data_IF_475030899396
#
_entry.id   IF_475030899396
#
_cell.length_a   1.000
_cell.length_b   1.000
_cell.length_c   1.000
_cell.angle_alpha   90.00
_cell.angle_beta   90.00
_cell.angle_gamma   90.00
#
_symmetry.space_group_name_H-M   'P 1'
#
loop_
_entity.id
_entity.type
_entity.pdbx_description
1 polymer ?
#
# COMPACT_ATOMS: atom_id res chain seq x y z
N UNK A 1 -4.05 3.52 27.42
CA UNK A 1 -2.37 3.26 27.60
C UNK A 1 -2.51 5.02 28.41
N UNK A 2 -1.30 5.60 29.19
CA UNK A 2 -1.51 6.71 30.38
C UNK A 2 -0.44 7.33 29.93
N UNK A 3 -0.64 8.20 29.43
CA UNK A 3 0.98 9.70 29.11
C UNK A 3 1.21 10.12 30.81
N UNK A 4 2.66 9.88 30.73
CA UNK A 4 3.23 10.31 32.11
C UNK A 4 4.09 11.62 32.31
N UNK A 5 4.15 12.08 30.89
CA UNK A 5 4.61 13.57 30.52
C UNK A 5 5.92 13.28 29.69
N UNK A 6 6.76 12.56 30.17
CA UNK A 6 7.83 11.51 29.49
C UNK A 6 7.13 10.37 28.51
N UNK A 7 6.20 9.83 28.37
CA UNK A 7 6.10 8.70 27.48
C UNK A 7 4.92 8.42 27.96
N UNK A 8 4.55 7.62 26.89
CA UNK A 8 3.41 6.64 26.94
C UNK A 8 3.52 5.29 28.04
N UNK A 9 2.96 4.80 28.56
CA UNK A 9 3.15 3.87 29.61
C UNK A 9 1.85 2.65 29.33
N UNK A 10 2.10 1.94 28.52
CA UNK A 10 0.90 0.72 28.20
C UNK A 10 0.69 -0.37 29.62
N UNK A 11 -0.73 -0.75 29.55
CA UNK A 11 -1.14 -1.29 29.92
C UNK A 11 -0.62 -3.14 30.02
N UNK A 12 -0.30 -3.39 28.78
CA UNK A 12 0.03 -4.93 28.84
C UNK A 12 1.19 -3.68 27.22
N UNK A 13 2.35 -4.40 27.78
CA UNK A 13 3.44 -3.85 26.77
C UNK A 13 3.55 -4.62 25.59
N UNK A 14 2.65 -5.64 25.41
CA UNK A 14 2.81 -6.23 23.65
C UNK A 14 1.24 -6.14 23.23
N UNK A 15 0.74 -4.80 23.99
CA UNK A 15 -0.47 -4.45 22.91
C UNK A 15 -0.39 -3.72 21.87
N UNK A 16 -1.37 -3.48 21.40
CA UNK A 16 -1.42 -2.69 19.77
C UNK A 16 -0.87 -1.24 20.64
N UNK A 17 -0.23 -0.60 19.63
CA UNK A 17 0.75 0.52 20.31
C UNK A 17 1.54 1.17 18.62
N UNK A 18 1.89 2.05 18.66
CA UNK A 18 2.18 3.02 17.51
C UNK A 18 2.74 1.81 16.82
N UNK A 19 3.68 1.33 16.88
CA UNK A 19 4.84 0.58 16.34
C UNK A 19 3.67 -0.85 15.31
N UNK A 20 2.64 -1.53 16.29
CA UNK A 20 1.45 -2.06 15.44
C UNK A 20 0.34 -1.10 14.69
N UNK A 21 0.39 0.06 14.95
CA UNK A 21 -0.48 1.10 13.80
C UNK A 21 0.02 1.05 12.62
N UNK A 22 1.66 1.47 12.84
CA UNK A 22 2.16 1.52 11.81
C UNK A 22 2.52 0.01 10.78
N UNK A 23 2.33 -0.97 11.14
CA UNK A 23 2.95 -1.99 11.07
C UNK A 23 1.80 -3.10 10.49
N UNK A 24 0.59 -2.91 11.21
CA UNK A 24 -0.51 -3.76 11.08
C UNK A 24 -1.02 -3.74 9.04
N UNK A 25 -1.22 -2.63 9.27
CA UNK A 25 -1.72 -2.16 7.89
C UNK A 25 -1.43 -2.24 6.74
N UNK A 26 -0.23 -2.43 6.86
CA UNK A 26 1.12 -3.05 5.72
C UNK A 26 0.54 -4.78 5.66
N UNK A 27 0.88 -4.92 6.92
CA UNK A 27 1.13 -6.57 6.80
C UNK A 27 -0.18 -6.81 6.34
N UNK A 28 -1.56 -6.58 6.44
CA UNK A 28 -3.21 -6.80 6.10
C UNK A 28 -2.75 -6.82 4.59
N UNK A 29 -1.97 -5.81 3.76
CA UNK A 29 -2.63 -5.32 2.80
C UNK A 29 -1.26 -6.80 1.57
N UNK A 30 0.13 -6.52 2.65
CA UNK A 30 0.96 -7.70 1.97
C UNK A 30 0.63 -9.48 1.93
N UNK A 31 -0.25 -9.66 3.11
CA UNK A 31 -0.87 -10.78 2.83
C UNK A 31 -1.90 -11.18 1.89
N UNK A 32 -3.04 -10.76 2.12
CA UNK A 32 -4.09 -10.39 0.97
C UNK A 32 -3.35 -10.73 -0.41
N UNK A 33 -2.20 -9.89 -0.73
CA UNK A 33 -1.61 -9.76 -1.92
C UNK A 33 -1.08 -11.31 -1.87
N UNK A 34 -0.18 -11.80 -0.91
CA UNK A 34 0.65 -12.55 -0.94
C UNK A 34 0.30 -14.26 -0.95
N UNK A 35 -1.00 -14.32 0.05
CA UNK A 35 -1.62 -15.71 0.08
C UNK A 35 -2.41 -15.99 -0.66
N UNK A 36 -2.43 -17.43 -0.83
CA UNK A 36 -3.03 -18.50 -1.74
C UNK A 36 -4.56 -17.91 -1.11
N UNK A 37 -6.25 -18.31 -2.54
CA UNK A 37 -7.03 -18.07 -2.11
C UNK A 37 -7.66 -18.84 -1.13
N UNK A 38 -7.16 -20.37 -0.82
CA UNK A 38 -7.66 -21.31 0.64
C UNK A 38 -7.07 -21.05 1.73
N UNK A 39 -6.46 -20.27 1.96
CA UNK A 39 -5.06 -20.24 2.71
C UNK A 39 -6.21 -19.21 3.98
N UNK A 40 -6.12 -20.45 5.42
CA UNK A 40 -6.39 -20.20 6.32
C UNK A 40 -5.91 -18.88 7.36
N UNK A 41 -5.30 -18.38 7.02
CA UNK A 41 -4.77 -16.67 7.35
C UNK A 41 -5.71 -15.56 6.61
N UNK A 42 -5.51 -16.27 5.04
CA UNK A 42 -6.58 -15.29 4.52
C UNK A 42 -7.87 -15.22 4.83
N UNK A 43 -8.54 -16.03 5.59
CA UNK A 43 -9.60 -15.69 6.26
C UNK A 43 -10.35 -15.02 7.17
N UNK A 44 -9.28 -14.89 7.92
CA UNK A 44 -8.81 -13.97 9.35
C UNK A 44 -8.79 -12.98 8.98
N UNK A 45 -7.94 -12.02 7.45
CA UNK A 45 -7.90 -10.70 7.29
C UNK A 45 -8.90 -9.96 7.51
N UNK A 46 -10.19 -10.38 7.52
CA UNK A 46 -11.29 -9.36 8.21
C UNK A 46 -11.59 -9.37 9.73
N UNK A 47 -11.39 -10.45 10.23
CA UNK A 47 -11.44 -10.09 11.65
C UNK A 47 -10.12 -9.40 12.02
N UNK A 48 -8.90 -9.55 11.79
CA UNK A 48 -7.76 -8.86 12.14
C UNK A 48 -7.71 -7.40 11.37
N UNK A 49 -8.24 -7.19 10.96
CA UNK A 49 -8.45 -5.61 10.47
C UNK A 49 -9.53 -4.82 11.17
N UNK A 50 -10.59 -5.62 11.61
CA UNK A 50 -11.85 -5.26 12.46
C UNK A 50 -11.43 -4.50 14.18
N UNK A 51 -10.30 -5.36 14.25
CA UNK A 51 -9.64 -5.63 15.67
C UNK A 51 -9.11 -4.12 15.37
N UNK A 52 -8.02 -4.29 14.60
CA UNK A 52 -7.49 -2.97 14.50
C UNK A 52 -8.36 -1.75 14.64
N UNK A 53 -9.46 -1.45 14.28
CA UNK A 53 -10.00 -0.50 13.83
C UNK A 53 -10.94 -0.48 15.06
N UNK A 54 -11.35 -1.28 15.82
CA UNK A 54 -11.94 -1.15 16.99
C UNK A 54 -10.93 -0.72 18.28
N UNK A 55 -9.90 -1.16 18.22
CA UNK A 55 -8.33 -0.77 18.80
C UNK A 55 -8.22 1.07 18.74
N UNK A 56 -7.88 1.38 17.34
CA UNK A 56 -7.79 3.21 17.02
C UNK A 56 -8.89 3.48 17.44
N UNK A 57 -10.27 3.12 17.44
CA UNK A 57 -11.46 4.00 17.70
C UNK A 57 -11.13 4.03 19.32
N UNK A 58 -10.66 2.92 19.67
CA UNK A 58 -11.10 2.84 21.19
C UNK A 58 -10.05 4.35 21.97
N UNK A 59 -11.16 5.22 22.92
CA UNK A 59 -10.68 6.11 24.13
C UNK A 59 -9.36 6.13 24.65
N UNK A 60 -9.38 4.66 24.76
CA UNK A 60 -8.05 4.54 26.12
C UNK A 60 -6.75 4.06 24.82
N UNK A 61 -6.77 3.86 23.40
CA UNK A 61 -5.52 4.14 22.73
C UNK A 61 -5.02 5.52 22.54
N UNK A 62 -3.80 5.16 22.55
CA UNK A 62 -2.81 7.24 22.56
C UNK A 62 -1.70 6.67 21.67
N UNK A 63 -1.04 7.40 20.67
CA UNK A 63 -0.36 7.66 19.66
C UNK A 63 0.86 8.98 20.08
N UNK A 64 1.72 8.32 20.70
CA UNK A 64 2.90 9.52 20.67
C UNK A 64 3.69 9.95 19.14
N UNK A 65 3.47 11.14 18.95
CA UNK A 65 3.96 11.61 17.83
C UNK A 65 5.59 11.51 17.30
N UNK A 66 6.17 11.87 19.18
CA UNK A 66 7.81 11.15 18.94
C UNK A 66 8.41 12.52 18.76
N UNK A 67 8.52 13.51 18.01
CA UNK A 67 9.18 14.75 17.37
C UNK A 67 8.78 15.69 18.70
N UNK A 68 9.77 16.02 19.51
CA UNK A 68 9.44 17.61 20.14
C UNK A 68 9.26 18.71 19.30
N UNK A 69 8.19 19.55 19.80
CA UNK A 69 7.80 21.00 19.41
C UNK A 69 7.72 22.15 20.13
N UNK A 70 8.48 22.90 19.50
CA UNK A 70 8.13 24.36 20.29
C UNK A 70 7.03 24.76 21.20
N UNK A 71 7.04 25.42 21.83
CA UNK A 71 5.71 25.49 23.25
C UNK A 71 5.06 26.86 22.26
N UNK A 72 5.83 27.65 21.57
CA UNK A 72 5.17 28.68 21.30
C UNK A 72 4.94 28.30 19.66
N UNK A 73 5.10 27.76 19.06
CA UNK A 73 4.96 27.33 17.85
C UNK A 73 3.87 26.04 17.59
N UNK A 74 3.42 25.67 18.90
CA UNK A 74 2.21 24.69 19.25
C UNK A 74 0.98 25.85 19.43
N UNK A 75 1.42 26.47 20.42
CA UNK A 75 0.62 27.68 21.27
C UNK A 75 -0.25 28.51 20.17
N UNK A 76 0.94 29.16 19.14
CA UNK A 76 0.22 29.70 18.40
C UNK A 76 -0.52 28.85 16.75
N UNK A 77 -0.31 27.38 17.03
CA UNK A 77 -1.24 26.44 16.28
C UNK A 77 -2.53 26.51 17.17
N UNK A 78 -2.71 26.31 18.32
CA UNK A 78 -3.65 26.00 19.31
C UNK A 78 -4.47 27.08 19.42
N UNK A 79 -3.86 28.40 19.06
CA UNK A 79 -4.42 29.50 19.96
C UNK A 79 -4.82 29.44 21.32
N UNK A 80 -3.89 28.65 22.28
CA UNK A 80 -3.52 29.13 23.49
C UNK A 80 -2.72 28.64 24.29
N UNK A 81 -2.50 29.54 25.20
CA UNK A 81 -1.06 29.27 25.66
C UNK A 81 -0.82 28.01 26.50
N UNK A 82 0.34 27.74 25.96
CA UNK A 82 1.04 26.16 26.83
C UNK A 82 1.28 26.53 27.88
N UNK A 83 0.66 25.67 29.04
CA UNK A 83 1.20 25.35 30.69
C UNK A 83 2.57 25.18 30.77
N UNK A 84 3.37 25.78 31.26
CA UNK A 84 4.62 25.85 31.90
C UNK A 84 5.08 25.31 32.79
N UNK A 85 4.22 24.62 33.97
CA UNK A 85 4.44 23.12 34.66
C UNK A 85 4.66 21.87 34.00
N UNK A 86 5.48 21.48 34.57
CA UNK A 86 6.16 19.45 33.84
C UNK A 86 4.55 18.81 33.94
N UNK A 87 3.59 19.22 34.03
CA UNK A 87 1.98 18.52 34.23
C UNK A 87 1.90 17.60 32.76
N UNK A 88 1.26 17.10 32.49
CA UNK A 88 0.49 16.83 31.43
C UNK A 88 -1.12 17.40 31.19
N UNK A 89 -1.34 18.11 30.10
CA UNK A 89 -1.88 19.07 29.75
C UNK A 89 -2.98 18.82 28.84
N UNK A 90 -4.38 18.43 29.11
CA UNK A 90 -5.28 18.16 27.53
C UNK A 90 -5.70 19.45 26.99
N UNK A 91 -5.95 19.67 25.48
CA UNK A 91 -6.42 20.33 24.78
C UNK A 91 -7.38 19.28 24.31
N UNK A 92 -8.74 19.85 24.50
CA UNK A 92 -10.02 18.98 24.22
C UNK A 92 -9.78 17.48 25.02
N UNK A 93 -10.08 16.78 23.83
CA UNK A 93 -10.59 14.96 24.74
C UNK A 93 -9.09 14.29 24.03
N UNK A 94 -8.82 15.04 22.68
CA UNK A 94 -8.27 14.35 22.25
C UNK A 94 -6.30 14.31 22.04
N UNK A 95 -6.70 15.43 22.61
CA UNK A 95 -4.71 16.06 22.52
C UNK A 95 -4.21 15.84 23.73
N UNK A 96 -3.00 15.19 24.52
CA UNK A 96 -2.57 15.77 25.52
C UNK A 96 -0.99 16.28 25.38
N UNK A 97 -0.45 16.71 25.82
CA UNK A 97 0.66 17.60 26.14
C UNK A 97 1.71 17.37 26.89
N UNK A 98 2.90 17.59 26.94
CA UNK A 98 3.42 17.75 27.93
C UNK A 98 4.64 18.39 27.75
N UNK A 99 5.54 19.21 28.45
CA UNK A 99 6.79 20.30 28.84
C UNK A 99 7.88 19.16 28.72
N UNK A 100 8.66 19.43 28.07
CA UNK A 100 9.75 18.84 28.37
C UNK A 100 11.22 19.71 27.79
N UNK A 101 11.61 20.31 29.33
CA UNK A 101 12.32 21.49 28.98
C UNK A 101 11.08 22.77 29.36
N UNK A 102 12.17 24.29 28.96
CA UNK A 102 11.54 25.32 28.87
C UNK A 102 10.70 25.77 27.45
N UNK A 103 11.39 24.81 26.31
CA UNK A 103 11.32 25.31 24.82
C UNK A 103 10.29 24.23 24.08
N UNK A 104 10.17 23.16 24.78
CA UNK A 104 9.61 21.63 23.94
C UNK A 104 8.11 21.21 24.65
N UNK A 105 7.45 20.88 23.63
CA UNK A 105 6.47 19.60 23.87
C UNK A 105 6.51 18.77 23.55
N UNK A 106 5.84 17.80 24.32
CA UNK A 106 5.80 16.05 23.59
C UNK A 106 4.43 16.02 23.48
N UNK A 107 3.70 15.58 22.74
CA UNK A 107 2.76 15.37 21.88
C UNK A 107 2.01 13.99 22.11
N UNK A 108 0.95 13.62 22.43
CA UNK A 108 0.06 12.54 22.29
C UNK A 108 -1.47 12.29 22.30
N UNK A 109 -2.07 11.98 20.84
CA UNK A 109 -2.73 11.99 20.54
C UNK A 109 -3.68 10.58 20.36
N UNK A 110 -5.27 10.74 21.27
CA UNK A 110 -6.45 9.79 21.50
C UNK A 110 -7.11 9.48 19.57
N UNK A 111 -6.69 8.50 18.63
CA UNK A 111 -7.84 9.04 17.29
C UNK A 111 -8.94 8.59 17.54
N UNK A 112 -9.36 8.32 18.45
CA UNK A 112 -10.74 7.38 18.98
C UNK A 112 -11.55 8.58 19.33
N UNK A 113 -11.15 9.45 20.02
CA UNK A 113 -11.52 10.98 19.92
C UNK A 113 -11.71 12.50 19.55
N UNK A 114 -10.91 11.80 18.05
CA UNK A 114 -10.68 13.00 17.27
C UNK A 114 -12.50 13.31 16.80
N UNK A 115 -13.51 14.07 16.97
CA UNK A 115 -14.13 14.88 16.17
C UNK A 115 -13.72 15.57 15.19
N UNK A 116 -15.40 15.38 13.98
CA UNK A 116 -14.93 16.13 12.68
C UNK A 116 -14.66 17.36 12.45
N UNK A 117 -14.86 18.49 13.34
CA UNK A 117 -14.20 19.86 13.50
C UNK A 117 -12.29 19.85 13.97
N UNK A 118 -12.03 18.66 14.13
CA UNK A 118 -10.37 18.54 15.00
C UNK A 118 -9.72 18.39 14.06
N UNK A 119 -10.24 17.48 12.74
CA UNK A 119 -9.97 16.77 11.66
C UNK A 119 -8.30 17.64 11.19
N UNK A 120 -8.62 18.83 10.61
CA UNK A 120 -7.69 19.86 10.03
C UNK A 120 -6.48 20.17 11.02
N UNK A 121 -7.02 20.45 12.34
CA UNK A 121 -6.17 20.55 13.44
C UNK A 121 -5.36 19.35 13.82
N UNK A 122 -5.68 18.19 13.81
CA UNK A 122 -4.83 17.14 13.90
C UNK A 122 -3.98 16.85 12.89
N UNK A 123 -4.57 17.66 11.27
CA UNK A 123 -3.63 17.51 10.47
C UNK A 123 -2.59 18.29 10.56
N UNK A 124 -2.62 19.43 11.02
CA UNK A 124 -1.29 20.50 11.17
C UNK A 124 -0.76 20.18 12.12
N UNK A 125 -1.20 19.75 13.75
CA UNK A 125 -0.42 19.16 14.41
C UNK A 125 0.51 17.99 14.64
N UNK A 126 -0.01 16.60 13.39
CA UNK A 126 0.80 15.82 12.77
C UNK A 126 1.80 16.32 12.27
N UNK A 127 1.67 17.59 10.93
CA UNK A 127 2.74 17.76 10.59
C UNK A 127 3.89 18.71 11.29
N UNK A 128 3.48 19.47 11.91
CA UNK A 128 4.53 20.01 13.18
C UNK A 128 5.07 19.30 13.67
N UNK A 129 5.17 17.82 14.11
CA UNK A 129 5.75 16.59 14.57
C UNK A 129 6.38 15.94 13.40
N UNK A 130 5.99 15.72 12.16
CA UNK A 130 6.24 15.07 11.25
C UNK A 130 5.89 13.82 11.25
N UNK A 131 5.27 13.32 11.68
CA UNK A 131 4.25 12.17 12.38
C UNK A 131 3.22 11.84 11.34
N UNK A 132 3.75 12.11 9.92
CA UNK A 132 2.54 12.07 8.48
C UNK A 132 2.26 10.33 8.45
N UNK A 133 3.33 9.58 9.04
CA UNK A 133 3.15 8.05 9.01
C UNK A 133 1.95 8.18 9.87
N UNK A 134 1.65 8.53 11.00
CA UNK A 134 0.12 8.22 11.79
C UNK A 134 -1.02 8.41 10.99
N UNK A 135 -1.29 9.36 10.15
CA UNK A 135 -2.97 9.84 9.19
C UNK A 135 -2.63 9.25 8.51
N UNK A 136 -1.70 8.88 7.70
CA UNK A 136 -1.56 7.80 6.67
C UNK A 136 -2.15 6.28 7.02
N UNK A 137 -1.52 5.24 8.33
CA UNK A 137 -1.90 4.75 8.62
C UNK A 137 -3.37 4.69 9.46
N UNK A 138 -3.79 5.67 9.68
CA UNK A 138 -4.90 5.99 10.06
C UNK A 138 -6.00 5.75 9.07
N UNK A 139 -5.60 6.25 8.24
CA UNK A 139 -6.45 6.61 6.57
C UNK A 139 -6.64 5.06 6.23
N UNK A 140 -5.25 4.67 6.13
CA UNK A 140 -5.31 3.11 5.31
C UNK A 140 -6.50 1.78 5.97
N UNK A 141 -5.92 2.08 7.26
CA UNK A 141 -7.19 1.48 8.03
C UNK A 141 -8.61 1.42 7.61
N UNK A 142 -8.92 3.29 7.89
CA UNK A 142 -10.40 3.46 7.44
C UNK A 142 -10.73 3.21 6.12
N UNK A 143 -9.74 3.16 5.10
CA UNK A 143 -9.62 2.68 3.54
C UNK A 143 -10.74 2.03 3.38
N UNK A 144 -12.11 1.70 2.08
CA UNK A 144 -12.85 0.23 2.21
C UNK A 144 -12.04 -0.28 1.39
N UNK A 145 -10.46 0.29 0.54
CA UNK A 145 -10.13 -0.53 -0.56
C UNK A 145 -9.55 -1.43 0.26
N UNK A 146 -8.93 -1.73 2.05
CA UNK A 146 -8.69 -2.33 2.58
C UNK A 146 -9.56 -3.55 2.83
N UNK A 147 -10.74 -2.88 2.87
CA UNK A 147 -11.86 -3.87 3.13
C UNK A 147 -12.07 -4.75 2.60
N UNK A 148 -12.46 -4.33 1.23
CA UNK A 148 -12.15 -5.03 -0.17
C UNK A 148 -11.00 -6.30 -0.49
N UNK A 149 -10.29 -5.73 -0.20
CA UNK A 149 -8.91 -6.80 0.03
C UNK A 149 -8.70 -7.62 0.92
N UNK A 150 -9.07 -7.52 2.25
CA UNK A 150 -9.00 -8.14 2.76
C UNK A 150 -10.45 -9.52 3.09
N UNK A 151 -11.43 -9.19 2.26
CA UNK A 151 -12.73 -9.67 2.25
C UNK A 151 -12.75 -10.55 0.89
N UNK A 152 -11.78 -10.67 -0.05
CA UNK A 152 -11.76 -11.38 -0.93
C UNK A 152 -12.60 -12.56 -1.24
N UNK A 153 -13.13 -13.22 -1.37
CA UNK A 153 -13.82 -14.34 -0.92
C UNK A 153 -13.20 -15.54 -1.40
N UNK A 154 -13.22 -16.59 -1.16
CA UNK A 154 -12.56 -18.11 -2.18
C UNK A 154 -13.36 -18.28 -2.98
N UNK A 155 -13.43 -18.17 -4.59
CA UNK A 155 -14.24 -18.40 -5.48
C UNK A 155 -14.48 -19.68 -5.59
N UNK A 156 -16.39 -20.54 -5.84
CA UNK A 156 -16.31 -21.30 -5.18
C UNK A 156 -15.56 -22.75 -6.99
N UNK A 157 -15.37 -23.62 -6.61
CA UNK A 157 -15.07 -24.59 -7.66
C UNK A 157 -13.54 -24.26 -7.81
N UNK A 158 -12.90 -23.24 -7.36
CA UNK A 158 -11.31 -22.85 -7.55
C UNK A 158 -10.29 -23.45 -6.61
N UNK A 159 -9.30 -24.44 -6.88
CA UNK A 159 -8.28 -24.89 -5.91
C UNK A 159 -7.83 -23.99 -4.89
N UNK A 160 -8.11 -24.55 -3.66
CA UNK A 160 -7.35 -23.75 -2.47
C UNK A 160 -6.44 -23.08 -2.55
N UNK A 161 -5.39 -23.97 -3.00
CA UNK A 161 -3.90 -23.43 -3.70
C UNK A 161 -3.51 -22.42 -4.80
N UNK A 162 -4.77 -22.56 -5.74
CA UNK A 162 -4.99 -20.93 -6.76
C UNK A 162 -4.34 -20.03 -5.93
N UNK A 163 -3.94 -18.88 -7.36
CA UNK A 163 -3.50 -17.37 -6.49
C UNK A 163 -4.63 -16.66 -7.25
N UNK A 164 -4.79 -15.32 -6.66
CA UNK A 164 -5.42 -13.86 -7.18
C UNK A 164 -4.43 -13.62 -8.49
N UNK A 165 -3.46 -13.75 -8.21
CA UNK A 165 -2.49 -13.41 -10.00
C UNK A 165 -3.07 -13.87 -10.77
N UNK A 166 -3.22 -14.77 -10.57
CA UNK A 166 -3.73 -15.95 -12.07
C UNK A 166 -4.78 -14.95 -12.46
N UNK A 167 -4.60 -14.42 -13.30
CA UNK A 167 -5.89 -13.11 -14.25
C UNK A 167 -6.73 -14.82 -15.24
N UNK A 168 -6.53 -15.99 -15.19
CA UNK A 168 -7.44 -17.30 -15.52
C UNK A 168 -8.26 -17.36 -14.15
N UNK A 169 -7.93 -17.16 -12.86
CA UNK A 169 -8.44 -17.12 -11.31
C UNK A 169 -9.49 -16.00 -11.52
N UNK A 170 -8.86 -15.00 -11.84
CA UNK A 170 -9.67 -13.46 -10.77
C UNK A 170 -10.12 -13.26 -11.77
N UNK A 171 -9.71 -12.96 -13.22
CA UNK A 171 -10.94 -12.39 -13.95
C UNK A 171 -10.60 -13.13 -15.64
N UNK A 172 -11.23 -14.09 -15.72
CA UNK A 172 -11.36 -14.77 -16.83
C UNK A 172 -11.64 -14.15 -18.36
N UNK A 173 -12.86 -13.49 -17.72
CA UNK A 173 -13.32 -12.82 -19.21
C UNK A 173 -12.63 -11.87 -19.30
N UNK A 174 -11.49 -10.91 -18.69
CA UNK A 174 -10.95 -10.08 -18.81
C UNK A 174 -9.57 -10.44 -20.12
N UNK A 175 -9.35 -12.02 -19.57
CA UNK A 175 -8.23 -12.60 -20.24
C UNK A 175 -8.69 -13.02 -21.72
N UNK A 176 -9.73 -13.36 -22.06
CA UNK A 176 -10.49 -13.78 -23.14
C UNK A 176 -10.88 -11.79 -23.98
N UNK A 177 -11.22 -11.19 -23.44
CA UNK A 177 -11.27 -9.54 -24.00
C UNK A 177 -9.93 -9.48 -24.51
N UNK A 178 -8.75 -9.38 -23.79
CA UNK A 178 -7.40 -8.67 -23.90
C UNK A 178 -7.09 -10.18 -24.92
N UNK A 179 -7.32 -11.29 -25.10
CA UNK A 179 -6.83 -12.38 -26.03
C UNK A 179 -7.63 -12.10 -27.38
N UNK A 180 -8.80 -11.59 -27.47
CA UNK A 180 -9.71 -11.32 -28.49
C UNK A 180 -9.12 -10.47 -28.89
N UNK A 181 -8.47 -9.32 -28.80
CA UNK A 181 -8.66 -8.01 -29.35
C UNK A 181 -7.24 -7.73 -29.68
N UNK A 182 -6.13 -8.53 -29.12
CA UNK A 182 -4.81 -8.61 -29.56
C UNK A 182 -4.45 -9.98 -30.32
N UNK A 183 -5.38 -10.69 -30.62
CA UNK A 183 -5.34 -12.21 -31.64
C UNK A 183 -4.03 -12.95 -30.67
N UNK A 184 -4.27 -13.12 -29.29
CA UNK A 184 -3.24 -13.95 -28.50
C UNK A 184 -4.21 -15.28 -28.36
N UNK A 185 -3.01 -16.02 -27.23
CA UNK A 185 -3.55 -17.48 -26.66
C UNK A 185 -4.13 -16.62 -25.51
N UNK A 186 -5.08 -17.27 -24.71
CA UNK A 186 -5.60 -16.81 -23.67
C UNK A 186 -4.54 -16.97 -22.66
N UNK A 187 -3.24 -17.75 -22.48
CA UNK A 187 -1.56 -17.92 -21.47
C UNK A 187 -1.16 -16.51 -22.26
N UNK A 188 -0.58 -16.22 -23.28
CA UNK A 188 0.08 -15.05 -23.60
C UNK A 188 -0.64 -13.99 -23.34
N UNK A 189 -2.18 -13.37 -23.13
CA UNK A 189 -2.98 -12.48 -22.39
C UNK A 189 -3.52 -12.71 -20.94
N UNK A 190 -3.28 -13.55 -20.12
CA UNK A 190 -2.92 -13.82 -18.93
C UNK A 190 -1.47 -13.41 -18.57
N UNK A 191 -0.61 -13.59 -19.43
CA UNK A 191 1.15 -13.34 -18.61
C UNK A 191 1.51 -11.69 -18.99
N UNK A 192 0.43 -11.28 -20.22
CA UNK A 192 0.31 -10.30 -20.82
C UNK A 192 -0.59 -9.06 -19.24
N UNK A 193 -1.65 -9.18 -19.05
CA UNK A 193 -2.65 -8.74 -17.81
C UNK A 193 -1.10 -8.74 -16.38
N UNK A 194 -0.62 -10.05 -16.44
CA UNK A 194 0.38 -10.06 -15.20
C UNK A 194 1.69 -8.92 -15.45
N UNK A 195 2.09 -8.73 -16.20
CA UNK A 195 3.20 -7.95 -16.80
C UNK A 195 2.44 -6.16 -16.77
N UNK A 196 1.28 -6.28 -17.24
CA UNK A 196 0.49 -5.03 -17.19
C UNK A 196 0.15 -4.66 -15.40
N UNK A 197 -0.23 -5.17 -14.72
CA UNK A 197 -0.58 -4.98 -13.61
C UNK A 197 0.06 -5.14 -12.46
N UNK A 198 0.94 -6.11 -12.19
CA UNK A 198 1.31 -6.86 -10.78
C UNK A 198 2.78 -5.71 -10.76
N UNK A 199 3.18 -5.69 -9.31
CA UNK A 199 4.35 -5.05 -8.85
C UNK A 199 5.59 -5.69 -9.59
N UNK A 200 5.47 -7.04 -8.82
CA UNK A 200 6.42 -8.21 -9.57
C UNK A 200 6.37 -9.69 -9.63
N UNK A 201 5.98 -9.63 -11.20
CA UNK A 201 5.56 -10.73 -11.85
C UNK A 201 7.14 -11.16 -12.43
N UNK A 202 7.77 -11.89 -11.71
CA UNK A 202 8.92 -12.28 -12.05
C UNK A 202 8.61 -13.51 -13.01
N UNK A 203 9.22 -14.61 -13.71
CA UNK A 203 9.33 -15.92 -14.19
C UNK A 203 9.18 -16.96 -13.17
N UNK A 204 9.28 -16.71 -11.90
CA UNK A 204 9.18 -17.35 -11.01
C UNK A 204 7.79 -17.31 -10.27
N UNK A 205 7.45 -15.77 -9.87
CA UNK A 205 6.19 -15.78 -9.27
C UNK A 205 5.29 -15.86 -10.19
N UNK A 206 5.20 -15.48 -11.60
CA UNK A 206 3.92 -16.02 -12.32
C UNK A 206 3.86 -17.63 -12.69
N UNK A 207 5.56 -18.79 -12.73
CA UNK A 207 4.95 -20.06 -12.55
C UNK A 207 4.38 -20.47 -11.24
N UNK A 208 4.48 -19.54 -10.09
CA UNK A 208 3.50 -20.07 -8.69
C UNK A 208 2.79 -19.63 -9.10
N UNK A 209 2.05 -18.55 -9.05
CA UNK A 209 0.51 -18.58 -9.46
C UNK A 209 -0.37 -19.23 -10.31
N UNK A 210 0.56 -18.96 -11.34
CA UNK A 210 -0.14 -19.78 -12.44
C UNK A 210 -0.18 -21.43 -12.21
N UNK A 211 0.68 -21.99 -11.90
CA UNK A 211 1.05 -23.48 -11.90
C UNK A 211 1.61 -23.76 -12.93
N UNK A 212 2.15 -22.90 -13.98
CA UNK A 212 2.57 -23.36 -15.38
C UNK A 212 3.93 -23.92 -15.47
N UNK A 213 3.84 -25.39 -15.64
CA UNK A 213 5.44 -25.69 -16.55
C UNK A 213 6.14 -24.78 -17.43
N UNK A 214 7.67 -25.37 -17.31
CA UNK A 214 8.51 -24.25 -18.09
C UNK A 214 8.29 -24.24 -19.26
N UNK A 215 8.13 -25.68 -20.26
CA UNK A 215 7.18 -25.44 -21.55
C UNK A 215 6.13 -24.79 -21.75
N UNK A 216 5.30 -24.41 -20.67
CA UNK A 216 3.96 -23.50 -21.13
C UNK A 216 4.03 -22.10 -21.26
N UNK A 217 5.19 -22.09 -19.85
CA UNK A 217 5.38 -20.47 -19.87
C UNK A 217 6.42 -20.05 -20.72
N UNK A 218 7.23 -20.83 -21.20
CA UNK A 218 7.78 -20.45 -22.53
C UNK A 218 6.96 -20.56 -23.42
N UNK A 219 5.92 -20.86 -23.73
CA UNK A 219 5.13 -20.27 -25.32
C UNK A 219 4.44 -19.26 -24.83
N UNK A 220 4.20 -19.09 -23.98
CA UNK A 220 3.44 -17.52 -23.46
C UNK A 220 3.98 -16.60 -23.58
N UNK A 221 5.57 -16.78 -23.22
CA UNK A 221 6.63 -15.94 -23.54
C UNK A 221 6.95 -15.59 -24.98
N UNK A 222 7.06 -16.73 -25.24
CA UNK A 222 6.96 -16.67 -27.47
C UNK A 222 5.79 -15.92 -28.25
N UNK A 223 4.84 -15.98 -27.70
CA UNK A 223 3.90 -15.74 -28.81
C UNK A 223 3.88 -14.14 -28.09
N UNK A 224 3.70 -13.62 -26.59
CA UNK A 224 3.75 -12.49 -26.55
C UNK A 224 4.93 -11.78 -27.12
N UNK A 225 5.96 -12.13 -27.10
CA UNK A 225 7.14 -11.12 -27.22
C UNK A 225 6.88 -11.12 -29.42
N UNK A 226 6.60 -11.74 -29.75
CA UNK A 226 6.04 -12.24 -31.02
C UNK A 226 5.20 -10.59 -31.61
N UNK A 227 5.09 -9.80 -30.34
CA UNK A 227 4.19 -8.04 -30.56
C UNK A 227 4.58 -7.40 -30.23
N UNK A 228 4.45 -5.78 -30.34
CA UNK A 228 4.58 -4.44 -29.70
C UNK A 228 4.04 -4.41 -28.45
N UNK A 229 3.91 -5.48 -27.61
CA UNK A 229 2.70 -4.99 -26.45
C UNK A 229 3.95 -4.70 -25.50
N UNK A 230 4.86 -5.46 -25.30
CA UNK A 230 6.20 -6.12 -24.67
C UNK A 230 7.68 -5.48 -25.60
N UNK A 231 8.49 -6.03 -24.65
CA UNK A 231 10.21 -5.87 -25.36
C UNK A 231 10.90 -7.05 -24.75
N UNK A 232 11.67 -7.53 -25.56
CA UNK A 232 12.17 -8.32 -24.91
C UNK A 232 14.08 -7.84 -24.56
N UNK A 233 13.84 -7.71 -22.91
CA UNK A 233 15.71 -6.96 -22.79
C UNK A 233 16.02 -8.12 -21.48
N UNK A 234 17.39 -7.79 -20.87
CA UNK A 234 18.04 -7.99 -19.82
C UNK A 234 17.96 -6.52 -18.94
N UNK A 235 17.52 -7.28 -17.33
CA UNK A 235 17.27 -5.73 -16.42
C UNK A 235 17.82 -7.21 -15.45
N UNK A 236 18.85 -6.25 -14.64
CA UNK A 236 19.39 -6.85 -13.23
C UNK A 236 17.93 -6.72 -11.91
N UNK A 237 18.09 -8.34 -11.52
CA UNK A 237 17.14 -8.73 -10.71
C UNK A 237 15.51 -8.36 -11.10
N UNK A 238 15.24 -8.12 -12.28
CA UNK A 238 13.95 -8.42 -12.68
C UNK A 238 13.48 -9.77 -12.76
N UNK A 239 14.34 -10.95 -12.67
CA UNK A 239 13.71 -11.89 -12.85
C UNK A 239 13.20 -12.67 -14.23
N UNK A 240 13.08 -11.81 -14.95
CA UNK A 240 11.81 -12.24 -16.30
C UNK A 240 12.68 -11.81 -17.47
N UNK A 241 12.10 -12.24 -18.78
CA UNK A 241 13.22 -11.86 -20.15
C UNK A 241 12.02 -10.43 -20.93
N UNK A 242 10.68 -10.70 -20.58
CA UNK A 242 9.86 -9.63 -20.94
C UNK A 242 9.15 -8.29 -20.19
N UNK A 243 9.07 -7.38 -20.79
CA UNK A 243 9.28 -5.90 -20.45
C UNK A 243 7.82 -5.07 -20.89
N UNK A 244 7.00 -4.16 -20.31
CA UNK A 244 6.81 -3.04 -20.96
C UNK A 244 7.42 -2.07 -21.60
N UNK A 245 6.82 -1.56 -22.61
CA UNK A 245 7.01 -0.35 -22.89
C UNK A 245 7.52 0.44 -22.20
N UNK A 246 8.47 1.78 -21.91
CA UNK A 246 8.96 2.73 -21.10
C UNK A 246 10.09 3.03 -20.18
N UNK A 247 9.64 3.77 -19.94
CA UNK A 247 10.60 4.31 -18.17
C UNK A 247 10.85 3.22 -17.03
N UNK A 248 11.53 3.09 -16.16
CA UNK A 248 12.00 2.04 -14.97
C UNK A 248 12.56 3.01 -13.88
N UNK A 249 11.94 2.69 -12.82
CA UNK A 249 12.10 2.91 -11.71
C UNK A 249 13.48 2.26 -11.26
N UNK A 250 14.73 2.26 -10.87
CA UNK A 250 16.03 1.99 -10.10
C UNK A 250 15.89 1.46 -9.00
N UNK A 251 14.75 0.59 -8.34
CA UNK A 251 14.72 0.34 -6.69
C UNK A 251 15.50 -0.36 -6.62
N UNK A 252 16.16 -0.40 -5.18
CA UNK A 252 17.61 -0.69 -4.45
C UNK A 252 16.45 -2.56 -3.81
N UNK A 253 17.30 -3.03 -3.51
CA UNK A 253 16.63 -4.42 -2.75
C UNK A 253 15.99 -3.32 -1.62
N UNK A 254 14.91 -4.01 -0.89
CA UNK A 254 14.31 -5.49 -1.41
C UNK A 254 13.42 -5.13 -2.46
N UNK A 255 13.44 -4.20 -2.94
CA UNK A 255 12.35 -4.03 -4.50
C UNK A 255 13.14 -4.52 -5.27
N UNK A 256 11.92 -5.15 -6.27
CA UNK A 256 12.56 -5.36 -7.83
C UNK A 256 12.38 -4.54 -8.75
N UNK A 257 13.23 -3.93 -9.76
CA UNK A 257 12.75 -2.71 -10.91
C UNK A 257 11.49 -3.12 -11.42
N UNK A 258 10.70 -1.50 -11.33
CA UNK A 258 9.36 -1.27 -11.53
C UNK A 258 9.28 -0.71 -12.92
N UNK A 259 8.44 -0.84 -14.10
CA UNK A 259 7.78 0.23 -15.21
C UNK A 259 7.11 1.27 -14.24
N UNK A 260 7.89 2.16 -14.84
CA UNK A 260 7.74 3.87 -14.40
C UNK A 260 5.76 3.91 -14.24
N UNK A 261 5.18 3.48 -15.45
CA UNK A 261 3.99 3.47 -15.93
C UNK A 261 2.76 2.89 -14.40
N UNK A 262 3.36 2.06 -14.01
CA UNK A 262 3.11 1.07 -12.79
C UNK A 262 3.06 1.71 -11.56
N UNK A 263 4.08 3.13 -11.53
CA UNK A 263 4.17 3.70 -9.89
C UNK A 263 2.90 4.07 -9.43
N UNK A 264 2.10 4.84 -10.23
CA UNK A 264 0.67 5.54 -9.60
C UNK A 264 0.03 4.49 -9.15
N UNK A 265 -0.42 3.21 -9.90
CA UNK A 265 -1.31 2.19 -9.40
C UNK A 265 -1.08 1.79 -7.80
N UNK A 266 0.21 1.67 -7.55
CA UNK A 266 0.73 1.00 -6.29
C UNK A 266 0.88 2.77 -4.91
N UNK A 267 0.64 3.97 -5.52
CA UNK A 267 1.00 4.97 -4.53
C UNK A 267 2.56 5.16 -4.24
N UNK A 268 3.83 4.30 -5.04
CA UNK A 268 4.81 4.21 -4.70
C UNK A 268 5.47 5.67 -5.07
N UNK A 269 6.04 6.39 -3.70
CA UNK A 269 6.23 7.46 -3.89
C UNK A 269 8.28 7.23 -3.17
N UNK A 270 9.40 7.89 -4.23
CA UNK A 270 10.94 7.45 -4.07
C UNK A 270 11.07 7.61 -2.43
N UNK A 271 11.55 6.72 -2.26
CA UNK A 271 12.47 6.54 -0.39
C UNK A 271 11.02 5.63 0.27
N UNK A 272 9.86 5.37 -0.29
CA UNK A 272 9.05 4.59 1.01
C UNK A 272 9.54 3.35 1.39
N UNK A 273 9.75 3.26 2.49
CA UNK A 273 9.63 2.09 3.12
C UNK A 273 8.26 1.18 2.93
N UNK A 274 8.66 0.19 3.22
CA UNK A 274 7.44 -0.97 2.75
C UNK A 274 7.87 -2.17 1.17
N UNK A 275 6.42 -2.76 1.73
CA UNK A 275 6.49 -3.88 0.15
C UNK A 275 5.65 -3.17 -0.75
N UNK A 276 5.97 -3.17 -2.19
CA UNK A 276 4.83 -2.34 -2.97
C UNK A 276 4.27 -3.88 -3.59
N UNK A 277 2.92 -3.10 -2.97
CA UNK A 277 1.84 -4.41 -3.21
C UNK A 277 0.33 -3.29 -3.64
N UNK A 278 -0.65 -4.29 -4.72
CA UNK A 278 -1.44 -3.22 -4.35
C UNK A 278 -2.53 -3.75 -3.32
N UNK A 279 -2.90 -1.74 -3.69
CA UNK A 279 -3.65 -1.45 -1.91
C UNK A 279 -5.48 -1.66 -2.44
N UNK A 280 -5.54 -2.47 -3.45
CA UNK A 280 -6.86 -3.25 -3.53
C UNK A 280 -6.77 -4.75 -4.27
N UNK A 281 -8.28 -5.18 -4.17
CA UNK A 281 -8.38 -6.41 -4.79
C UNK A 281 -7.62 -6.75 -6.29
N UNK A 282 -7.09 -7.70 -6.25
CA UNK A 282 -6.16 -8.14 -7.67
C UNK A 282 -6.97 -7.67 -8.89
N UNK A 283 -7.94 -8.38 -8.87
CA UNK A 283 -8.82 -8.37 -9.79
C UNK A 283 -9.39 -7.16 -10.21
N UNK A 284 -9.50 -6.06 -9.62
CA UNK A 284 -10.02 -4.70 -9.31
C UNK A 284 -8.26 -4.18 -10.25
N UNK A 285 -7.31 -4.30 -9.53
CA UNK A 285 -6.22 -3.77 -10.49
C UNK A 285 -5.90 -3.64 -11.49
N UNK A 286 -6.28 -5.63 -11.91
CA UNK A 286 -6.22 -5.99 -13.39
C UNK A 286 -7.42 -4.94 -14.25
N UNK A 287 -8.45 -4.98 -13.77
CA UNK A 287 -9.41 -3.97 -14.81
C UNK A 287 -9.17 -2.40 -14.64
N UNK A 288 -8.48 -2.02 -13.54
CA UNK A 288 -7.98 -0.40 -13.92
C UNK A 288 -6.74 -0.59 -14.74
N UNK A 289 -5.74 -1.53 -14.74
CA UNK A 289 -4.48 -1.41 -15.49
C UNK A 289 -5.01 -1.38 -17.03
N UNK A 290 -5.98 -2.40 -17.09
CA UNK A 290 -6.52 -2.83 -18.22
C UNK A 290 -7.31 -1.10 -19.11
N UNK A 291 -8.30 -0.32 -18.35
CA UNK A 291 -9.20 0.34 -18.53
C UNK A 291 -7.86 1.71 -18.84
N UNK A 292 -7.28 2.23 -18.48
CA UNK A 292 -6.03 3.08 -18.34
C UNK A 292 -5.40 2.47 -20.08
N UNK A 293 -5.43 1.43 -20.28
CA UNK A 293 -4.89 1.11 -21.68
C UNK A 293 -6.22 1.39 -22.48
N UNK A 294 -7.16 1.31 -22.28
CA UNK A 294 -8.23 1.28 -23.40
C UNK A 294 -8.29 3.25 -23.39
N UNK A 295 -8.39 3.95 -22.38
CA UNK A 295 -8.46 5.51 -21.90
C UNK A 295 -7.34 5.82 -22.89
N UNK A 296 -6.36 5.10 -23.81
CA UNK A 296 -5.12 5.43 -24.05
C UNK A 296 -3.87 5.62 -23.51
N UNK A 297 -3.41 5.84 -22.08
CA UNK A 297 -2.71 5.77 -21.35
C UNK A 297 -1.82 4.69 -21.21
N UNK A 298 -1.76 3.60 -22.34
CA UNK A 298 -1.07 2.19 -22.89
C UNK A 298 0.49 2.77 -22.18
N UNK A 299 1.09 1.30 -21.74
CA UNK A 299 2.91 1.12 -21.68
C UNK A 299 3.84 2.22 -22.51
N UNK A 300 4.34 2.85 -23.31
CA UNK A 300 4.84 3.21 -24.13
C UNK A 300 6.35 4.33 -23.28
N UNK A 301 7.00 4.23 -24.45
CA UNK A 301 8.18 5.20 -24.43
C UNK A 301 7.79 7.07 -24.27
N UNK A 302 8.31 7.38 -23.31
CA UNK A 302 8.00 8.84 -23.20
C UNK A 302 8.71 9.42 -24.53
N UNK A 303 7.98 10.12 -25.52
CA UNK A 303 8.67 10.99 -26.50
C UNK A 303 8.94 12.11 -25.95
N UNK A 304 10.45 11.91 -25.81
CA UNK A 304 11.53 13.25 -25.72
C UNK A 304 11.02 13.98 -26.49
N UNK A 305 10.22 15.12 -26.15
CA UNK A 305 10.75 16.66 -26.90
C UNK A 305 12.07 17.04 -26.29
N UNK A 306 12.67 17.16 -27.29
CA UNK A 306 14.00 17.47 -27.73
C UNK A 306 13.59 18.88 -28.34
N UNK A 307 13.34 19.87 -27.18
CA UNK A 307 13.17 21.48 -27.19
C UNK A 307 14.18 21.81 -27.95
N UNK A 308 14.72 21.50 -29.67
CA UNK A 308 15.33 22.69 -29.98
C UNK A 308 15.94 23.55 -29.48
N UNK A 309 17.38 23.75 -28.96
CA UNK A 309 17.56 24.54 -28.49
C UNK A 309 18.92 25.13 -30.04
N UNK A 310 18.42 26.18 -31.30
CA UNK A 310 19.41 26.80 -31.56
C UNK A 310 19.78 27.89 -30.48
#
# INVERSE_FOLDING_TARGET
>A
MTFTGSGLQARHPEGFDRMALWAVPQVLVWLAHRLPAGSPLRARLPEALALARQRVAHPGFAVDLGRWVEADRLGALLGADIPTDGGVHRYGDWLELARAGDEYCRLVVRPGLVGQAEHDLLGAVVALTDAQDVLRMLDRLADDRLTALCAVPVPEGVDPDAYHQDPMVSVPALVAEVATRFDLTEDAAALYLQLLALPDPTDANVARWTGWKPARLRQARTALAATDLVLTAKRARAGRSLFLPGGWLALSAPHVPLESWKAPMFGYAAGQSGAIVPQEPVADLFARAWQRVLDGDAPAYEELKTGGRR
#
